data_IF_134404855843
#
_entry.id   IF_134404855843
#
_cell.length_a   1.000
_cell.length_b   1.000
_cell.length_c   1.000
_cell.angle_alpha   90.00
_cell.angle_beta   90.00
_cell.angle_gamma   90.00
#
_symmetry.space_group_name_H-M   'P 1'
#
loop_
_entity.id
_entity.type
_entity.pdbx_description
1 polymer ?
#
# COMPACT_ATOMS: atom_id res chain seq x y z
N UNK A 1 22.27 0.86 2.56
CA UNK A 1 21.89 0.42 1.83
C UNK A 1 21.12 0.33 0.28
N UNK A 2 22.00 -0.68 -0.45
CA UNK A 2 21.70 -0.03 -2.22
C UNK A 2 20.40 -0.69 -2.25
N UNK A 3 19.49 0.41 -2.80
CA UNK A 3 18.36 -0.33 -3.75
C UNK A 3 18.21 0.41 -5.09
N UNK A 4 17.84 -0.77 -5.90
CA UNK A 4 17.61 -0.73 -7.07
C UNK A 4 16.26 0.35 -7.64
N UNK A 5 15.52 1.53 -7.26
CA UNK A 5 14.36 1.99 -7.57
C UNK A 5 14.30 2.38 -9.13
N UNK A 6 13.18 2.03 -9.43
CA UNK A 6 12.50 2.64 -11.33
C UNK A 6 11.21 3.00 -11.00
N UNK A 7 11.18 4.37 -11.38
CA UNK A 7 10.24 5.04 -11.63
C UNK A 7 9.90 5.16 -13.29
N UNK A 8 7.96 5.48 -13.28
CA UNK A 8 7.94 5.25 -14.23
C UNK A 8 6.67 6.36 -14.99
N UNK A 9 6.49 6.51 -16.19
CA UNK A 9 5.98 8.24 -16.74
C UNK A 9 6.26 8.91 -15.99
N UNK A 10 5.54 9.76 -14.99
CA UNK A 10 5.64 11.32 -14.80
C UNK A 10 6.20 11.40 -13.35
N UNK A 11 6.21 10.26 -12.43
CA UNK A 11 6.78 10.41 -11.69
C UNK A 11 8.56 9.91 -11.89
N UNK A 12 9.11 9.63 -13.39
CA UNK A 12 10.58 10.21 -13.53
C UNK A 12 11.05 11.57 -13.74
N UNK A 13 9.61 12.20 -14.06
CA UNK A 13 10.03 13.60 -14.35
C UNK A 13 10.08 14.60 -13.14
N UNK A 14 9.26 14.02 -12.33
CA UNK A 14 8.92 14.90 -10.78
C UNK A 14 10.48 14.42 -10.10
N UNK A 15 10.75 13.37 -9.79
CA UNK A 15 12.32 13.34 -8.96
C UNK A 15 13.75 14.16 -9.61
N UNK A 16 14.09 14.43 -8.62
CA UNK A 16 15.48 15.21 -8.96
C UNK A 16 16.69 13.52 -9.48
N UNK A 17 17.17 13.67 -10.81
CA UNK A 17 17.89 13.12 -10.40
C UNK A 17 19.45 13.11 -9.50
N UNK A 18 19.24 14.10 -9.24
CA UNK A 18 20.61 14.15 -7.57
C UNK A 18 20.10 13.02 -7.21
N UNK A 19 19.25 12.39 -6.66
CA UNK A 19 18.75 11.43 -5.57
C UNK A 19 19.36 10.00 -6.07
N UNK A 20 19.63 10.15 -7.62
CA UNK A 20 20.17 8.95 -7.86
C UNK A 20 21.60 8.70 -8.34
N UNK A 21 21.96 7.29 -8.53
CA UNK A 21 23.13 7.44 -9.01
C UNK A 21 23.13 6.00 -10.31
N UNK A 22 24.15 6.27 -10.82
CA UNK A 22 24.60 5.18 -12.37
C UNK A 22 23.46 6.12 -13.49
N UNK A 23 24.25 5.34 -14.63
CA UNK A 23 23.75 6.04 -15.63
C UNK A 23 22.32 6.12 -16.71
N UNK A 24 21.39 5.42 -15.64
CA UNK A 24 19.71 5.11 -15.62
C UNK A 24 19.04 5.86 -14.63
N UNK A 25 19.55 6.26 -13.87
CA UNK A 25 19.34 6.90 -12.30
C UNK A 25 17.91 5.79 -11.57
N UNK A 26 18.61 4.78 -11.19
CA UNK A 26 17.78 3.67 -10.68
C UNK A 26 18.27 2.98 -9.31
N UNK A 27 19.52 3.43 -8.71
CA UNK A 27 20.05 3.25 -7.52
C UNK A 27 19.98 4.45 -6.93
N UNK A 28 18.91 4.26 -5.69
CA UNK A 28 18.94 4.89 -4.42
C UNK A 28 19.98 4.13 -3.28
N UNK A 29 20.57 4.84 -2.80
CA UNK A 29 21.18 4.71 -1.75
C UNK A 29 20.33 5.21 -0.49
N UNK A 30 19.89 4.40 0.63
CA UNK A 30 19.57 4.62 1.63
C UNK A 30 20.33 4.43 2.73
N UNK A 31 20.87 5.56 3.67
CA UNK A 31 21.86 5.57 4.70
C UNK A 31 21.06 5.33 6.05
N UNK A 32 21.57 4.16 6.91
CA UNK A 32 21.60 4.51 7.93
C UNK A 32 19.79 3.71 8.83
N UNK A 33 18.85 3.86 7.93
CA UNK A 33 17.37 2.85 8.71
C UNK A 33 17.37 0.83 8.50
N UNK A 34 17.57 0.79 9.24
CA UNK A 34 17.01 -0.56 9.52
C UNK A 34 15.31 -0.80 9.42
N UNK A 35 14.90 -2.50 9.06
CA UNK A 35 13.73 -2.48 8.71
C UNK A 35 12.41 -1.61 7.89
N UNK A 36 13.36 -1.26 6.31
CA UNK A 36 12.91 -0.10 5.78
C UNK A 36 11.24 -0.63 4.70
N UNK A 37 10.68 0.11 4.76
CA UNK A 37 8.81 -0.41 3.91
C UNK A 37 9.25 0.46 2.71
N UNK A 38 8.52 0.17 1.98
CA UNK A 38 8.15 0.87 0.42
C UNK A 38 7.98 2.53 0.59
N UNK A 39 6.95 2.76 2.12
CA UNK A 39 6.35 4.40 2.01
C UNK A 39 7.83 4.82 2.67
N UNK A 40 8.40 4.54 3.25
CA UNK A 40 10.07 5.29 3.67
C UNK A 40 10.23 5.63 2.42
N UNK A 41 10.91 4.98 1.26
CA UNK A 41 11.20 5.21 -0.26
C UNK A 41 10.67 6.49 -0.94
N UNK A 42 8.98 5.88 -0.58
CA UNK A 42 7.60 7.44 -1.26
C UNK A 42 8.67 8.63 -0.54
N UNK A 43 8.58 8.37 0.52
CA UNK A 43 9.19 9.47 1.45
C UNK A 43 10.09 10.86 1.10
N UNK A 44 11.18 9.49 1.06
CA UNK A 44 12.45 9.89 0.44
C UNK A 44 12.86 10.79 -1.19
N UNK A 45 11.43 10.15 -1.83
CA UNK A 45 11.58 10.40 -3.51
C UNK A 45 10.30 11.57 -3.20
N UNK A 46 9.44 12.04 -2.26
CA UNK A 46 8.87 13.23 -2.61
C UNK A 46 7.52 12.42 -3.20
N UNK A 47 7.18 11.37 -3.37
CA UNK A 47 5.96 10.88 -3.88
C UNK A 47 4.99 10.73 -3.02
N UNK A 48 3.80 10.90 -3.27
CA UNK A 48 2.54 10.46 -2.44
C UNK A 48 2.40 9.22 -3.08
N UNK A 49 1.61 8.36 -1.99
CA UNK A 49 0.52 7.72 -2.25
C UNK A 49 -0.54 7.94 -3.36
N UNK A 50 -1.07 8.98 -3.42
CA UNK A 50 -2.17 9.55 -3.96
C UNK A 50 -1.73 9.67 -5.80
N UNK A 51 -0.55 9.59 -5.66
CA UNK A 51 0.05 9.69 -7.55
C UNK A 51 0.41 8.18 -7.83
N UNK A 52 0.26 6.94 -7.27
CA UNK A 52 0.62 5.94 -7.69
C UNK A 52 -0.78 5.51 -7.61
N UNK A 53 -0.21 4.49 -8.63
CA UNK A 53 -1.30 3.23 -9.11
C UNK A 53 -0.90 1.74 -8.68
N UNK A 54 0.41 1.34 -9.08
CA UNK A 54 1.07 -0.24 -8.80
C UNK A 54 2.67 0.64 -8.40
N UNK A 55 3.04 -0.79 -7.10
CA UNK A 55 4.55 -0.59 -6.67
C UNK A 55 4.40 -2.21 -7.03
N UNK A 56 5.56 -2.69 -7.62
CA UNK A 56 6.62 -3.93 -7.61
C UNK A 56 7.57 -4.19 -6.72
N UNK A 57 7.80 -5.15 -5.76
CA UNK A 57 9.49 -5.26 -5.48
C UNK A 57 9.79 -6.64 -6.11
N UNK A 58 10.89 -6.57 -6.15
CA UNK A 58 11.11 -8.22 -6.99
C UNK A 58 10.63 -8.53 -8.03
N UNK A 59 9.86 -7.97 -8.82
CA UNK A 59 8.57 -7.94 -9.78
C UNK A 59 7.23 -8.47 -9.14
N UNK A 60 6.96 -8.53 -8.13
CA UNK A 60 6.02 -8.76 -6.94
C UNK A 60 5.02 -7.91 -6.80
N UNK A 61 4.10 -7.80 -6.95
CA UNK A 61 2.65 -6.78 -6.86
C UNK A 61 2.95 -6.78 -5.24
N UNK A 62 2.78 -5.47 -4.79
CA UNK A 62 3.09 -5.28 -3.34
C UNK A 62 2.85 -3.81 -3.12
N UNK A 63 1.64 -3.85 -1.62
CA UNK A 63 1.40 -2.36 -0.57
C UNK A 63 2.59 -1.67 -0.51
N UNK A 64 2.07 -0.20 -0.20
CA UNK A 64 3.48 0.76 0.55
C UNK A 64 3.70 0.27 2.02
N UNK A 65 3.03 -0.57 2.69
CA UNK A 65 3.86 -1.48 3.98
C UNK A 65 4.39 -2.63 3.78
N UNK A 66 5.43 -2.76 2.38
CA UNK A 66 6.16 -3.76 2.11
C UNK A 66 7.25 -3.63 2.51
N UNK A 67 8.03 -4.72 3.54
CA UNK A 67 9.54 -4.54 3.50
C UNK A 67 10.05 -4.29 2.97
N UNK A 68 11.31 -3.94 2.76
CA UNK A 68 12.62 -3.67 1.77
C UNK A 68 13.85 -4.41 2.08
N UNK A 69 14.57 -4.83 1.44
CA UNK A 69 15.87 -5.56 2.18
C UNK A 69 16.92 -5.28 0.96
N UNK A 70 18.27 -5.04 1.65
CA UNK A 70 18.93 -4.85 0.59
C UNK A 70 19.14 -5.19 -0.74
N UNK A 71 19.19 -4.64 -1.81
CA UNK A 71 19.48 -5.17 -3.33
C UNK A 71 18.05 -5.33 -3.78
N UNK A 72 16.75 -5.60 -3.28
CA UNK A 72 15.89 -5.17 -3.78
C UNK A 72 15.51 -4.17 -5.15
N UNK A 73 14.91 -4.86 -5.94
CA UNK A 73 14.12 -4.06 -7.18
C UNK A 73 12.91 -3.66 -7.01
N UNK A 74 12.70 -2.42 -6.67
CA UNK A 74 11.42 -1.52 -6.71
C UNK A 74 11.02 -0.77 -7.46
N UNK A 75 9.66 -1.16 -8.54
CA UNK A 75 9.13 -0.21 -9.56
C UNK A 75 7.84 0.34 -9.15
N UNK A 76 8.21 1.62 -9.23
CA UNK A 76 6.88 2.52 -8.73
C UNK A 76 6.45 3.06 -10.10
N UNK A 77 4.83 2.88 -10.49
CA UNK A 77 4.10 3.46 -11.52
C UNK A 77 3.20 4.60 -10.77
N UNK A 78 2.83 5.48 -12.13
CA UNK A 78 1.66 6.41 -11.61
C UNK A 78 0.49 6.02 -11.72
N UNK A 79 -0.97 6.72 -11.42
CA UNK A 79 -1.95 6.64 -11.60
C UNK A 79 -2.28 6.86 -12.87
N UNK A 80 -1.80 7.83 -13.79
CA UNK A 80 -1.80 7.84 -15.14
C UNK A 80 -1.81 6.36 -16.04
N UNK A 81 -1.12 5.83 -15.56
CA UNK A 81 -0.56 4.48 -15.97
C UNK A 81 -1.12 3.30 -15.35
N UNK A 82 -2.29 3.31 -14.85
CA UNK A 82 -2.97 2.84 -14.03
C UNK A 82 -3.34 1.56 -15.13
N UNK A 83 -4.12 1.90 -16.40
CA UNK A 83 -4.74 1.24 -17.28
C UNK A 83 -3.99 -0.07 -17.92
N UNK A 84 -2.62 0.23 -17.90
CA UNK A 84 -1.59 -0.63 -18.36
C UNK A 84 -1.55 -1.96 -17.95
N UNK A 85 -2.32 -2.26 -16.74
CA UNK A 85 -2.35 -3.04 -15.51
C UNK A 85 -3.45 -3.72 -14.95
N UNK A 86 -4.38 -3.04 -15.92
CA UNK A 86 -6.14 -3.67 -15.21
C UNK A 86 -5.81 -5.59 -15.12
N UNK A 87 -4.86 -5.91 -15.88
CA UNK A 87 -4.69 -7.66 -15.83
C UNK A 87 -3.29 -8.10 -15.19
N UNK A 88 -2.69 -7.04 -13.83
CA UNK A 88 -1.68 -8.06 -13.27
C UNK A 88 -2.09 -9.29 -13.21
N UNK A 89 -1.37 -10.37 -13.20
CA UNK A 89 -1.43 -11.71 -13.10
C UNK A 89 -1.45 -11.31 -11.44
N UNK A 90 -2.23 -12.58 -10.43
CA UNK A 90 -2.27 -12.62 -9.24
C UNK A 90 -1.00 -13.14 -8.48
N UNK A 91 0.13 -12.66 -8.90
CA UNK A 91 1.25 -13.25 -8.44
C UNK A 91 1.84 -12.70 -7.26
N UNK A 92 1.51 -13.12 -6.09
CA UNK A 92 1.83 -12.70 -4.97
C UNK A 92 1.11 -12.09 -4.32
N UNK A 93 -0.79 -12.11 -4.22
CA UNK A 93 -1.83 -11.87 -3.30
C UNK A 93 -1.70 -12.37 -2.03
N UNK A 94 -1.97 -11.53 -1.28
CA UNK A 94 -2.37 -12.74 0.38
C UNK A 94 -4.11 -12.63 0.28
N UNK A 95 -4.76 -13.42 0.67
CA UNK A 95 -5.68 -13.43 1.48
C UNK A 95 -6.14 -13.30 2.69
N UNK A 96 -7.35 -12.20 2.81
CA UNK A 96 -7.64 -11.90 3.85
C UNK A 96 -9.36 -11.91 3.71
N UNK A 97 -9.78 -11.73 5.64
CA UNK A 97 -11.59 -11.65 5.85
C UNK A 97 -11.51 -10.45 5.98
N UNK A 98 -12.37 -9.49 5.30
CA UNK A 98 -12.81 -8.14 5.61
C UNK A 98 -14.38 -8.19 5.83
N UNK A 99 -14.62 -7.88 7.21
CA UNK A 99 -16.14 -7.95 7.83
C UNK A 99 -16.42 -6.35 7.78
N UNK A 100 -17.45 -5.90 7.75
CA UNK A 100 -18.12 -5.03 7.62
C UNK A 100 -19.17 -4.55 8.40
N UNK A 101 -19.32 -3.93 9.41
CA UNK A 101 -20.68 -3.81 10.67
C UNK A 101 -21.41 -2.85 10.34
N UNK A 102 -22.41 -2.47 11.25
CA UNK A 102 -23.64 -1.71 10.71
C UNK A 102 -23.51 -1.14 9.71
N UNK A 103 -23.89 0.63 9.81
CA UNK A 103 -24.10 1.13 8.46
C UNK A 103 -23.08 1.32 7.35
N UNK A 104 -21.67 0.55 7.87
CA UNK A 104 -20.69 0.41 6.96
C UNK A 104 -21.26 -1.24 6.08
N UNK A 105 -22.22 -1.96 6.17
CA UNK A 105 -22.63 -2.96 5.42
C UNK A 105 -22.89 -2.38 4.10
N UNK A 106 -23.51 -0.94 3.77
CA UNK A 106 -23.80 -0.26 2.63
C UNK A 106 -22.87 0.07 1.88
N UNK A 107 -21.30 -0.38 1.81
CA UNK A 107 -20.30 -0.05 1.26
C UNK A 107 -20.12 -1.05 0.79
N UNK A 108 -20.31 -2.90 1.06
CA UNK A 108 -20.40 -4.10 0.06
C UNK A 108 -20.56 -4.97 1.35
N UNK A 109 -20.49 -6.30 1.24
CA UNK A 109 -20.78 -7.29 1.64
C UNK A 109 -20.49 -7.58 3.48
N UNK A 110 -21.20 -8.01 4.08
CA UNK A 110 -20.89 -8.23 5.35
C UNK A 110 -19.62 -9.10 5.86
N UNK A 111 -19.36 -9.66 5.15
CA UNK A 111 -18.38 -10.73 5.06
C UNK A 111 -17.41 -11.20 3.61
N UNK A 112 -16.43 -10.96 3.20
CA UNK A 112 -15.68 -10.86 1.90
C UNK A 112 -14.10 -11.56 2.29
N UNK A 113 -14.09 -12.73 1.29
CA UNK A 113 -12.91 -13.21 1.16
C UNK A 113 -11.88 -12.08 0.06
N UNK A 114 -11.57 -11.68 0.15
CA UNK A 114 -10.78 -10.89 -0.97
C UNK A 114 -9.12 -11.37 -1.20
N UNK A 115 -8.71 -10.83 -2.61
CA UNK A 115 -6.88 -11.11 -2.34
C UNK A 115 -6.65 -9.64 -2.71
N UNK A 116 -5.26 -9.10 -1.75
CA UNK A 116 -4.79 -7.71 -2.00
C UNK A 116 -3.03 -7.98 -1.77
N UNK A 117 -2.43 -6.71 -2.26
CA UNK A 117 -0.85 -7.30 -2.85
C UNK A 117 -0.37 -7.13 -1.18
N UNK A 118 0.60 -8.00 -1.46
CA UNK A 118 1.10 -7.88 0.51
C UNK A 118 2.15 -7.01 0.59
N UNK A 119 1.65 -6.59 2.04
CA UNK A 119 1.99 -5.24 2.43
C UNK A 119 1.13 -4.02 2.23
N UNK A 120 -0.32 -4.71 1.94
CA UNK A 120 -1.02 -3.83 1.93
C UNK A 120 -1.48 -3.17 3.22
N UNK A 121 -2.56 -2.31 3.50
CA UNK A 121 -2.77 -1.72 4.77
C UNK A 121 -4.49 -1.36 5.19
N UNK A 122 -4.46 -0.91 5.98
CA UNK A 122 -6.13 -0.57 6.45
C UNK A 122 -6.48 0.24 5.18
N UNK A 123 -5.54 1.45 5.29
CA UNK A 123 -5.64 2.82 4.37
C UNK A 123 -6.18 2.46 2.88
N UNK A 124 -5.54 1.03 2.86
CA UNK A 124 -6.03 0.78 1.24
C UNK A 124 -7.15 0.04 1.01
N UNK A 125 -7.42 -0.86 2.34
CA UNK A 125 -8.80 -1.51 2.49
C UNK A 125 -10.13 -0.40 2.28
N UNK A 126 -9.88 0.78 2.70
CA UNK A 126 -10.52 1.92 3.19
C UNK A 126 -11.10 2.19 2.16
N UNK A 127 -9.85 2.96 1.18
CA UNK A 127 -9.85 3.53 0.07
C UNK A 127 -11.09 2.31 -1.01
N UNK A 128 -10.57 1.28 -0.76
CA UNK A 128 -10.77 0.13 -2.20
C UNK A 128 -12.00 -0.37 -1.78
N UNK A 129 -13.21 -0.35 -0.37
CA UNK A 129 -14.50 -0.22 -0.69
C UNK A 129 -15.10 1.43 -0.71
N UNK A 130 -14.60 2.11 -0.72
CA UNK A 130 -14.56 3.86 -0.84
C UNK A 130 -15.45 3.84 0.17
N UNK A 131 -15.00 3.91 1.47
CA UNK A 131 -15.50 4.26 3.01
C UNK A 131 -14.72 5.67 3.34
N UNK A 132 -15.57 7.05 3.29
CA UNK A 132 -16.06 8.35 3.08
C UNK A 132 -14.86 8.16 4.28
N UNK A 133 -14.15 9.34 4.32
CA UNK A 133 -13.39 9.95 5.48
C UNK A 133 -13.75 10.84 6.49
N UNK A 134 -15.48 11.00 6.05
CA UNK A 134 -16.06 11.89 7.02
C UNK A 134 -16.90 11.02 7.82
N UNK A 135 -16.90 9.43 7.90
CA UNK A 135 -17.11 8.73 8.77
C UNK A 135 -16.92 8.39 10.16
N UNK A 136 -15.82 9.49 9.89
CA UNK A 136 -15.31 9.71 11.41
C UNK A 136 -13.82 8.54 11.70
N UNK A 137 -13.54 8.45 12.96
CA UNK A 137 -12.77 7.57 13.36
C UNK A 137 -12.93 6.11 13.51
N UNK A 138 -12.41 5.50 12.30
CA UNK A 138 -12.77 4.18 11.60
C UNK A 138 -12.70 3.08 12.97
N UNK A 139 -12.95 2.01 13.75
CA UNK A 139 -12.41 1.35 14.41
C UNK A 139 -11.86 0.33 13.72
N UNK A 140 -10.89 -0.67 13.25
CA UNK A 140 -10.35 -1.62 12.93
C UNK A 140 -9.72 -2.14 13.60
N UNK A 141 -10.39 -3.73 13.80
CA UNK A 141 -9.72 -4.68 14.22
C UNK A 141 -8.77 -6.03 13.64
N UNK A 142 -7.62 -5.96 13.70
CA UNK A 142 -6.98 -7.22 12.58
C UNK A 142 -7.22 -8.58 13.63
N UNK A 143 -7.50 -9.78 13.47
CA UNK A 143 -7.49 -10.95 14.55
C UNK A 143 -8.15 -10.64 15.52
N UNK A 144 -8.86 -9.63 15.95
CA UNK A 144 -9.56 -9.35 17.12
C UNK A 144 -8.71 -8.08 17.76
N UNK A 145 -7.54 -8.27 17.62
CA UNK A 145 -6.58 -6.68 18.21
C UNK A 145 -7.17 -5.19 17.42
N UNK A 146 -6.34 -4.37 17.96
CA UNK A 146 -7.42 -2.87 17.47
C UNK A 146 -5.84 -2.44 16.89
N UNK A 147 -6.41 -2.15 15.64
CA UNK A 147 -5.43 -1.25 14.49
C UNK A 147 -5.59 0.11 14.57
N UNK A 148 -5.00 1.02 15.41
CA UNK A 148 -5.46 2.50 16.03
C UNK A 148 -4.86 3.32 14.77
N UNK A 149 -4.03 2.96 13.53
CA UNK A 149 -3.42 3.63 12.96
C UNK A 149 -4.06 3.36 11.54
N UNK A 150 -4.28 3.93 10.21
CA UNK A 150 -4.77 3.02 9.34
C UNK A 150 -3.81 2.66 8.18
N UNK A 151 -2.43 2.90 8.70
CA UNK A 151 -1.22 1.95 8.33
C UNK A 151 -0.35 0.91 8.67
N UNK A 152 -1.16 0.19 9.56
CA UNK A 152 -1.30 -0.98 9.43
C UNK A 152 -1.09 -2.47 8.45
N UNK A 153 -0.14 -3.09 8.44
CA UNK A 153 0.08 -4.01 7.25
C UNK A 153 -0.46 -4.78 7.63
N UNK A 154 -1.18 -5.57 6.28
CA UNK A 154 -2.36 -7.20 6.19
C UNK A 154 -0.78 -7.91 5.92
N UNK A 155 -1.31 -9.29 6.40
CA UNK A 155 -0.86 -10.45 6.31
C UNK A 155 -1.78 -11.76 5.56
N UNK A 156 -1.25 -12.65 5.10
CA UNK A 156 -2.11 -13.77 4.52
C UNK A 156 -2.86 -14.48 5.39
N UNK A 157 -4.27 -14.43 5.12
CA UNK A 157 -5.25 -15.33 6.43
C UNK A 157 -5.08 -14.25 7.49
N UNK A 158 -5.51 -12.93 7.35
CA UNK A 158 -5.90 -11.87 8.56
C UNK A 158 -7.12 -11.55 8.40
N UNK A 159 -8.04 -11.45 9.48
CA UNK A 159 -9.30 -11.26 9.55
C UNK A 159 -9.41 -9.85 10.03
N UNK A 160 -10.06 -9.02 9.19
CA UNK A 160 -10.25 -7.34 9.54
C UNK A 160 -11.60 -7.36 9.59
N UNK A 161 -12.01 -6.78 10.50
CA UNK A 161 -13.27 -6.27 11.34
C UNK A 161 -13.38 -4.56 11.68
N UNK A 162 -14.22 -3.69 10.50
CA UNK A 162 -14.58 -2.59 10.29
C UNK A 162 -15.83 -2.07 10.46
N UNK A 163 -15.71 -1.51 12.00
CA UNK A 163 -17.15 -0.65 12.61
C UNK A 163 -16.89 0.98 12.10
N UNK A 164 -18.24 1.21 12.64
CA UNK A 164 -18.37 2.87 11.99
C UNK A 164 -18.08 3.48 13.53
N UNK A 165 -17.34 4.81 13.48
CA UNK A 165 -17.01 5.41 15.26
C UNK A 165 -18.04 5.13 15.91
N UNK A 166 -18.03 5.12 17.42
CA UNK A 166 -19.12 4.89 17.99
C UNK A 166 -19.72 6.15 18.74
N UNK A 167 -21.01 5.98 17.75
CA UNK A 167 -21.90 6.84 18.19
C UNK A 167 -22.57 6.05 19.30
N UNK A 168 -21.99 6.72 20.39
CA UNK A 168 -23.08 7.14 21.68
C UNK A 168 -24.47 7.16 21.68
N UNK A 169 -25.48 6.39 21.87
CA UNK A 169 -26.94 7.34 21.84
C UNK A 169 -27.32 7.96 23.34
#
# INVERSE_FOLDING_TARGET
MELKVKLYGTLKEKVSKLIFTGENSEILNINGKENLIVSDILDELGISESEISHIFVNNRYSGVGKQIKEGDRIGIFPKNMAIMFAEIPKINAIYITVKLFANLREYGPSKSLMDVPEGSTIKTLIKKYNIPKKEGKLITLINGQPCHENDCVLHDGDIVAIFPPIGGG
#
